data_IF_199701272082
#
_entry.id   IF_199701272082
#
_cell.length_a   1.000
_cell.length_b   1.000
_cell.length_c   1.000
_cell.angle_alpha   90.00
_cell.angle_beta   90.00
_cell.angle_gamma   90.00
#
_symmetry.space_group_name_H-M   'P 1'
#
loop_
_entity.id
_entity.type
_entity.pdbx_description
1 polymer ?
#
# COMPACT_ATOMS: atom_id res chain seq x y z
N UNK A 1 -39.58 10.60 -8.45
CA UNK A 1 -39.29 11.41 -6.88
C UNK A 1 -38.66 10.07 -6.77
N UNK A 2 -37.40 10.53 -6.45
CA UNK A 2 -36.37 10.04 -5.54
C UNK A 2 -36.74 8.77 -4.43
N UNK A 3 -35.88 7.41 -5.62
CA UNK A 3 -36.00 6.83 -4.90
C UNK A 3 -34.46 6.56 -3.93
N UNK A 4 -35.17 6.81 -3.18
CA UNK A 4 -33.71 6.91 -1.87
C UNK A 4 -33.53 5.60 -1.78
N UNK A 5 -32.51 5.65 -2.03
CA UNK A 5 -31.17 4.62 -1.07
C UNK A 5 -31.64 4.01 0.02
N UNK A 6 -32.22 3.14 -0.17
CA UNK A 6 -31.89 1.44 0.51
C UNK A 6 -30.18 0.81 0.20
N UNK A 7 -29.33 1.27 0.59
CA UNK A 7 -28.03 0.75 0.40
C UNK A 7 -28.38 0.24 1.54
N UNK A 8 -28.94 -0.77 1.79
CA UNK A 8 -28.98 -2.17 3.02
C UNK A 8 -26.99 -2.39 3.10
N UNK A 9 -26.75 -1.75 3.83
CA UNK A 9 -25.54 -2.88 4.03
C UNK A 9 -25.86 -4.27 4.20
N UNK A 10 -26.29 -4.64 3.06
CA UNK A 10 -26.29 -6.05 3.00
C UNK A 10 -24.79 -6.74 3.40
N UNK A 11 -24.54 -7.73 4.93
CA UNK A 11 -23.50 -7.91 5.13
C UNK A 11 -22.65 -8.14 4.59
N UNK A 12 -21.34 -7.20 4.80
CA UNK A 12 -20.33 -7.56 3.83
C UNK A 12 -19.67 -8.93 4.50
N UNK A 13 -19.31 -9.87 3.47
CA UNK A 13 -18.69 -11.09 3.68
C UNK A 13 -17.42 -10.52 4.29
N UNK A 14 -17.13 -11.64 5.58
CA UNK A 14 -16.03 -11.19 6.17
C UNK A 14 -14.50 -11.40 5.33
N UNK A 15 -14.96 -11.98 4.56
CA UNK A 15 -14.02 -12.06 3.82
C UNK A 15 -13.40 -10.69 2.18
N UNK A 16 -14.35 -10.38 2.01
CA UNK A 16 -14.56 -9.01 1.69
C UNK A 16 -13.83 -8.11 2.73
N UNK A 17 -14.45 -7.78 3.84
CA UNK A 17 -13.77 -6.55 4.68
C UNK A 17 -12.07 -7.34 5.21
N UNK A 18 -12.15 -8.13 5.28
CA UNK A 18 -10.53 -8.56 5.13
C UNK A 18 -9.70 -8.20 4.44
N UNK A 19 -9.88 -8.50 2.97
CA UNK A 19 -9.43 -7.81 1.83
C UNK A 19 -9.40 -6.39 1.96
N UNK A 20 -10.34 -6.04 2.04
CA UNK A 20 -10.28 -4.46 1.86
C UNK A 20 -9.31 -3.32 2.85
N UNK A 21 -9.31 -4.26 4.50
CA UNK A 21 -8.72 -3.67 5.52
C UNK A 21 -7.09 -3.78 4.93
N UNK A 22 -6.42 -5.36 4.07
CA UNK A 22 -5.67 -5.36 4.03
C UNK A 22 -5.11 -4.54 3.14
N UNK A 23 -5.80 -4.32 2.25
CA UNK A 23 -5.47 -3.48 0.82
C UNK A 23 -5.34 -1.80 1.61
N UNK A 24 -6.10 -1.60 2.63
CA UNK A 24 -5.83 0.29 2.81
C UNK A 24 -4.82 -0.28 3.89
N UNK A 25 -4.25 -0.87 4.68
CA UNK A 25 -3.50 -0.91 4.96
C UNK A 25 -1.82 -1.16 4.56
N UNK A 26 -1.80 -2.21 3.12
CA UNK A 26 -1.11 -1.65 2.33
C UNK A 26 -0.85 -0.34 1.74
N UNK A 27 -1.94 0.38 1.51
CA UNK A 27 -1.65 1.69 0.79
C UNK A 27 -0.76 2.52 1.71
N UNK A 28 -1.66 2.47 3.12
CA UNK A 28 -1.09 3.18 4.05
C UNK A 28 0.71 2.90 4.46
N UNK A 29 0.78 1.94 4.76
CA UNK A 29 2.28 1.20 4.54
C UNK A 29 2.88 1.83 3.29
N UNK A 30 2.61 1.96 1.95
CA UNK A 30 3.57 2.25 1.03
C UNK A 30 3.18 3.40 1.04
N UNK A 31 2.84 4.37 0.95
CA UNK A 31 2.74 6.10 1.33
C UNK A 31 3.80 6.22 2.47
N UNK A 32 3.55 6.12 3.26
CA UNK A 32 4.87 6.23 4.17
C UNK A 32 6.14 5.97 3.94
N UNK A 33 5.95 4.36 3.42
CA UNK A 33 7.68 3.98 2.92
C UNK A 33 7.98 4.68 1.43
N UNK A 34 7.03 4.87 0.77
CA UNK A 34 7.60 6.16 -0.41
C UNK A 34 8.13 7.24 -0.01
N UNK A 35 7.12 7.80 0.44
CA UNK A 35 7.66 9.81 1.27
C UNK A 35 8.94 9.83 1.53
N UNK A 36 8.80 8.46 2.68
CA UNK A 36 10.52 8.13 3.70
C UNK A 36 10.99 7.97 2.36
N UNK A 37 11.24 7.06 1.56
CA UNK A 37 12.36 7.06 0.12
C UNK A 37 12.47 8.12 -0.34
N UNK A 38 11.51 8.68 -1.29
CA UNK A 38 11.59 10.13 -1.64
C UNK A 38 12.70 11.29 -0.83
N UNK A 39 12.65 11.23 0.29
CA UNK A 39 13.53 12.86 1.26
C UNK A 39 14.39 11.75 1.48
N UNK A 40 15.02 10.33 1.48
CA UNK A 40 16.09 9.33 1.50
C UNK A 40 17.38 9.94 0.18
N UNK A 41 16.62 9.99 -0.87
CA UNK A 41 17.27 9.99 -2.24
C UNK A 41 18.19 11.59 -2.15
N UNK A 42 19.51 10.95 -3.03
CA UNK A 42 20.93 12.20 -2.70
C UNK A 42 20.41 13.16 -3.63
N UNK A 43 19.30 13.50 -3.80
CA UNK A 43 19.52 14.76 -4.81
C UNK A 43 18.35 15.86 -3.94
N UNK A 44 17.74 15.08 -3.21
CA UNK A 44 16.75 15.70 -1.95
C UNK A 44 17.26 16.05 -1.09
N UNK A 45 17.98 15.36 -0.56
CA UNK A 45 18.82 15.51 0.61
C UNK A 45 19.90 16.67 0.22
N UNK A 46 20.31 16.56 -1.03
CA UNK A 46 21.00 17.59 -1.31
C UNK A 46 20.85 18.85 -1.39
N UNK A 47 19.33 19.47 -1.68
CA UNK A 47 18.95 19.84 -2.23
C UNK A 47 18.13 20.58 -0.55
N UNK A 48 17.94 20.40 0.33
CA UNK A 48 18.18 20.55 1.84
C UNK A 48 19.04 20.76 2.50
N UNK A 49 20.44 20.86 2.28
CA UNK A 49 21.07 20.77 2.73
C UNK A 49 22.04 22.16 2.04
N UNK A 50 21.58 22.56 0.98
CA UNK A 50 21.82 23.67 -0.10
C UNK A 50 20.74 25.12 0.55
N UNK A 51 19.65 24.49 1.07
CA UNK A 51 18.45 25.48 1.63
C UNK A 51 19.01 25.69 3.29
N UNK A 52 19.91 25.33 3.81
CA UNK A 52 20.17 25.41 5.14
C UNK A 52 19.20 24.60 6.15
N UNK A 53 18.66 23.61 5.42
CA UNK A 53 17.70 23.34 6.70
C UNK A 53 18.53 21.38 6.76
N UNK A 54 18.54 21.16 8.02
CA UNK A 54 18.79 20.21 8.69
C UNK A 54 17.65 19.04 8.53
N UNK A 55 17.79 17.50 8.06
CA UNK A 55 16.90 16.72 8.29
C UNK A 55 17.23 15.67 8.97
N UNK A 56 16.33 15.29 9.46
CA UNK A 56 16.61 14.28 11.04
C UNK A 56 16.65 12.37 9.96
N UNK A 57 17.97 12.46 8.89
CA UNK A 57 17.76 11.61 8.33
C UNK A 57 17.97 10.14 8.66
N UNK A 58 18.31 10.11 10.39
CA UNK A 58 18.47 8.53 10.66
C UNK A 58 16.46 8.34 11.10
N UNK A 59 16.05 9.20 11.52
CA UNK A 59 14.44 9.01 11.79
C UNK A 59 13.81 8.45 10.92
N UNK A 60 13.74 9.50 9.99
CA UNK A 60 13.53 9.49 8.34
C UNK A 60 14.13 7.73 8.07
N UNK A 61 15.31 7.55 7.96
CA UNK A 61 15.78 5.78 7.50
C UNK A 61 14.94 5.24 8.58
N UNK A 62 15.16 4.79 9.99
CA UNK A 62 14.25 4.26 10.74
C UNK A 62 12.91 3.91 10.68
N UNK A 63 11.85 5.07 10.41
CA UNK A 63 10.77 5.05 10.06
C UNK A 63 10.37 4.37 8.69
N UNK A 64 11.83 4.50 7.23
CA UNK A 64 11.42 4.00 6.04
C UNK A 64 11.54 2.82 6.47
N UNK A 65 12.71 1.94 7.10
CA UNK A 65 12.52 0.96 7.02
C UNK A 65 11.79 0.27 7.62
N UNK A 66 11.20 0.69 9.23
CA UNK A 66 9.99 -0.10 9.73
C UNK A 66 8.68 -0.07 8.74
N UNK A 67 8.07 0.78 8.03
CA UNK A 67 7.05 0.69 7.25
C UNK A 67 7.55 0.01 5.78
N UNK A 68 8.73 -0.29 5.26
CA UNK A 68 8.65 -1.27 4.04
C UNK A 68 8.49 -2.68 4.91
N UNK A 69 8.76 -2.69 6.17
CA UNK A 69 8.84 -4.56 6.81
C UNK A 69 7.14 -4.74 6.78
N UNK A 70 6.80 -3.33 6.89
CA UNK A 70 4.95 -3.61 7.21
C UNK A 70 4.54 -3.70 5.74
N UNK A 71 4.94 -3.27 4.82
CA UNK A 71 4.59 -2.95 3.35
C UNK A 71 4.55 -4.23 2.97
N UNK A 72 6.28 -5.22 3.10
CA UNK A 72 6.36 -6.31 2.36
C UNK A 72 5.35 -7.58 3.30
N UNK A 73 5.19 -7.49 4.23
CA UNK A 73 4.34 -8.44 5.39
C UNK A 73 2.79 -8.00 4.52
N UNK A 74 2.37 -7.13 4.30
CA UNK A 74 1.09 -6.29 3.71
C UNK A 74 0.72 -6.97 2.07
N UNK A 75 1.89 -6.78 1.89
CA UNK A 75 2.07 -7.70 0.43
C UNK A 75 1.87 -8.75 0.28
N UNK A 76 2.97 -9.69 0.82
CA UNK A 76 2.72 -11.13 1.04
C UNK A 76 0.89 -11.32 1.52
N UNK A 77 0.45 -11.32 2.57
CA UNK A 77 -1.46 -11.29 3.14
C UNK A 77 -1.90 -10.83 2.02
N UNK A 78 -1.94 -10.05 1.48
CA UNK A 78 -2.48 -9.46 -0.18
C UNK A 78 -2.73 -10.23 -1.23
N UNK A 79 -1.18 -10.75 -1.53
CA UNK A 79 -1.34 -11.66 -2.42
C UNK A 79 -1.66 -13.18 -2.02
N UNK A 80 -1.85 -13.66 -0.83
CA UNK A 80 -2.34 -15.01 -0.24
C UNK A 80 -3.64 -14.61 -0.51
N UNK A 81 -4.22 -14.15 -0.08
CA UNK A 81 -6.58 -13.54 -0.30
C UNK A 81 -6.62 -13.68 -1.63
N UNK A 82 -5.71 -13.20 -2.27
CA UNK A 82 -6.09 -12.68 -3.87
C UNK A 82 -5.51 -14.23 -4.97
N UNK A 83 -4.75 -14.59 -4.34
CA UNK A 83 -4.13 -16.21 -5.06
C UNK A 83 -5.12 -16.47 -6.07
N UNK A 84 -6.21 -17.10 -5.73
CA UNK A 84 -6.95 -17.74 -6.71
C UNK A 84 -7.28 -16.75 -7.65
N UNK A 85 -7.53 -15.74 -7.72
CA UNK A 85 -7.70 -14.98 -8.66
C UNK A 85 -6.84 -14.45 -9.41
N UNK A 86 -5.79 -14.24 -8.60
CA UNK A 86 -4.08 -14.28 -9.40
C UNK A 86 -4.42 -15.32 -10.69
N UNK A 87 -4.13 -16.49 -10.06
CA UNK A 87 -3.89 -18.06 -10.85
C UNK A 87 -4.69 -17.90 -11.93
N UNK A 88 -6.46 -17.12 -11.65
CA UNK A 88 -7.31 -17.45 -12.81
C UNK A 88 -7.18 -16.37 -13.95
N UNK A 89 -6.85 -15.28 -13.49
CA UNK A 89 -6.31 -14.14 -14.44
C UNK A 89 -5.30 -14.25 -15.30
N UNK A 90 -4.33 -14.96 -15.05
CA UNK A 90 -2.95 -15.44 -15.11
C UNK A 90 -2.97 -16.50 -16.15
N UNK A 91 -3.80 -17.86 -16.07
CA UNK A 91 -4.20 -18.57 -16.68
C UNK A 91 -4.88 -17.67 -18.03
N UNK A 92 -5.45 -16.97 -17.94
CA UNK A 92 -6.71 -16.74 -18.96
C UNK A 92 -5.78 -16.32 -19.86
N UNK A 93 -4.50 -15.22 -19.81
CA UNK A 93 -3.88 -14.22 -20.04
C UNK A 93 -3.12 -15.30 -20.72
N UNK A 94 -2.93 -16.06 -20.37
CA UNK A 94 -1.69 -17.48 -21.18
C UNK A 94 -2.49 -18.28 -22.55
N UNK A 95 -3.70 -18.71 -21.94
CA UNK A 95 -4.30 -19.25 -23.03
C UNK A 95 -5.20 -18.21 -24.15
N UNK A 96 -5.17 -17.46 -23.91
CA UNK A 96 -5.38 -16.34 -24.99
C UNK A 96 -3.93 -15.73 -25.29
N UNK A 97 -2.98 -16.54 -25.61
CA UNK A 97 -1.98 -16.31 -26.54
C UNK A 97 -1.38 -17.53 -27.36
#
# INVERSE_FOLDING_TARGET
MISHQRMSMASVSATVKQKYLVDVMLAISFIICFVTGVLKLPGFVRFFHRAAIEMPIDQITSLHDASGILLGLFTLVHLYLNRRWIVSVTRKLLEKQ
#
